data_IF_392238080017
#
_entry.id   IF_392238080017
#
_cell.length_a   1.000
_cell.length_b   1.000
_cell.length_c   1.000
_cell.angle_alpha   90.00
_cell.angle_beta   90.00
_cell.angle_gamma   90.00
#
_symmetry.space_group_name_H-M   'P 1'
#
loop_
_entity.id
_entity.type
_entity.pdbx_description
1 polymer ?
#
# COMPACT_ATOMS: atom_id res chain seq x y z
N UNK A 1 -3.01 2.46 4.51
CA UNK A 1 -2.32 2.96 3.52
C UNK A 1 -3.04 3.03 2.32
N UNK A 2 -3.09 4.32 1.31
CA UNK A 2 -3.75 4.96 0.04
C UNK A 2 -2.44 4.89 -0.84
N UNK A 3 -2.39 4.82 -1.93
CA UNK A 3 -1.53 5.60 -2.95
C UNK A 3 -2.18 5.41 -4.37
N UNK A 4 -1.79 6.43 -4.79
CA UNK A 4 -2.17 6.58 -6.58
C UNK A 4 -1.70 5.47 -7.32
N UNK A 5 -2.19 5.49 -8.86
CA UNK A 5 -1.70 4.47 -9.55
C UNK A 5 -1.23 4.46 -10.26
N UNK A 6 -0.12 5.53 -10.26
CA UNK A 6 1.62 5.79 -10.31
C UNK A 6 2.34 5.38 -9.09
N UNK A 7 1.44 4.90 -7.99
CA UNK A 7 2.52 4.42 -6.72
C UNK A 7 2.91 5.52 -5.84
N UNK A 8 2.72 6.74 -5.70
CA UNK A 8 2.67 7.94 -4.91
C UNK A 8 1.70 7.83 -3.76
N UNK A 9 2.54 8.03 -2.21
CA UNK A 9 1.42 7.69 -1.06
C UNK A 9 0.63 8.70 -1.47
N UNK A 10 -1.13 8.78 -0.36
CA UNK A 10 -1.75 9.67 -0.48
C UNK A 10 -2.10 9.87 0.95
N UNK A 11 -2.20 8.59 1.37
CA UNK A 11 -2.47 8.36 2.90
C UNK A 11 -0.87 7.39 3.60
N UNK A 12 -0.07 7.36 4.80
CA UNK A 12 0.73 6.92 5.44
C UNK A 12 0.08 6.57 6.88
N UNK A 13 -0.70 5.72 7.51
CA UNK A 13 -0.85 5.50 8.82
C UNK A 13 -0.84 4.00 9.25
N UNK A 14 -0.29 4.24 10.59
CA UNK A 14 0.41 2.70 11.10
C UNK A 14 0.36 3.14 12.77
N UNK A 15 -0.30 2.21 13.36
CA UNK A 15 -0.79 1.72 14.83
C UNK A 15 0.59 0.63 14.96
N UNK A 16 0.88 0.94 16.00
CA UNK A 16 1.77 -0.16 17.02
C UNK A 16 0.97 -0.61 18.26
N UNK A 17 0.30 -1.44 18.34
CA UNK A 17 -0.74 -2.13 19.70
C UNK A 17 0.04 -2.79 20.45
N UNK A 18 1.43 -3.05 20.07
CA UNK A 18 2.07 -3.42 21.01
C UNK A 18 3.30 -2.99 21.13
N UNK A 19 4.51 -3.73 20.35
CA UNK A 19 5.73 -3.59 20.18
C UNK A 19 5.43 -2.35 19.43
N UNK A 20 6.43 -1.23 18.96
CA UNK A 20 7.48 -0.28 18.48
C UNK A 20 7.64 -0.79 17.55
N UNK A 21 7.22 -0.27 16.15
CA UNK A 21 8.30 -1.21 14.45
C UNK A 21 9.16 0.06 14.22
N UNK A 22 10.51 -0.82 13.73
CA UNK A 22 11.65 0.11 13.90
C UNK A 22 10.97 0.26 12.09
N UNK A 23 12.43 1.22 11.42
CA UNK A 23 12.31 1.63 10.16
C UNK A 23 12.28 0.68 9.04
N UNK A 24 12.82 -0.32 9.68
CA UNK A 24 13.27 -1.63 8.70
C UNK A 24 11.60 -2.37 8.28
N UNK A 25 10.79 -2.53 9.51
CA UNK A 25 9.40 -3.27 9.39
C UNK A 25 8.78 -2.38 8.37
N UNK A 26 8.83 -1.15 9.05
CA UNK A 26 7.69 -0.29 7.97
C UNK A 26 8.08 -0.39 6.96
N UNK A 27 9.17 -0.17 6.16
CA UNK A 27 9.81 0.02 4.82
C UNK A 27 9.34 -1.38 4.10
N UNK A 28 8.96 -2.31 4.79
CA UNK A 28 8.61 -4.04 4.48
C UNK A 28 7.39 -3.94 4.28
N UNK A 29 6.66 -3.32 5.65
CA UNK A 29 4.89 -3.22 5.74
C UNK A 29 5.14 -2.09 4.13
N UNK A 30 5.65 -1.15 3.74
CA UNK A 30 5.18 -0.40 2.53
C UNK A 30 5.52 -0.65 1.16
N UNK A 31 6.44 -1.78 1.37
CA UNK A 31 6.90 -2.52 -0.08
C UNK A 31 5.39 -3.27 -0.43
N UNK A 32 5.21 -4.19 1.10
CA UNK A 32 4.41 -5.24 0.82
C UNK A 32 3.20 -4.34 0.06
N UNK A 33 2.66 -3.32 1.00
CA UNK A 33 0.96 -2.37 0.39
C UNK A 33 1.31 -1.43 -0.70
N UNK A 34 1.86 -1.08 -1.67
CA UNK A 34 2.43 -0.69 -2.97
C UNK A 34 2.71 -1.84 -4.05
N UNK A 35 2.87 -2.70 -3.18
CA UNK A 35 2.28 -3.85 -4.38
C UNK A 35 1.28 -4.60 -4.78
N UNK A 36 0.45 -4.72 -3.22
CA UNK A 36 -0.89 -4.74 -3.38
C UNK A 36 -1.65 -4.22 -3.73
N UNK A 37 -1.74 -2.80 -3.83
CA UNK A 37 -2.76 -1.46 -4.39
C UNK A 37 -1.92 -1.53 -5.87
N UNK A 38 -1.26 -2.25 -6.52
CA UNK A 38 -1.11 -2.53 -7.74
C UNK A 38 -1.23 -3.61 -8.53
N UNK A 39 -1.60 -4.69 -7.53
CA UNK A 39 -2.66 -5.34 -8.05
C UNK A 39 -4.07 -5.26 -8.14
N UNK A 40 -4.58 -4.41 -7.53
CA UNK A 40 -5.40 -4.25 -6.91
C UNK A 40 -6.06 -2.77 -8.38
N UNK A 41 -5.26 -2.11 -7.96
CA UNK A 41 -4.93 -1.37 -9.90
C UNK A 41 -5.50 -2.01 -10.87
N UNK A 42 -5.02 -3.09 -11.23
CA UNK A 42 -4.98 -3.90 -12.24
C UNK A 42 -6.60 -4.77 -12.24
N UNK A 43 -6.68 -5.27 -11.04
CA UNK A 43 -8.03 -5.80 -11.35
C UNK A 43 -9.29 -4.56 -11.44
N UNK A 44 -9.12 -3.59 -10.87
CA UNK A 44 -10.21 -2.38 -10.97
C UNK A 44 -10.42 -2.40 -12.39
N UNK A 45 -8.98 -1.97 -13.41
CA UNK A 45 -9.23 -1.37 -14.63
C UNK A 45 -9.82 -2.56 -15.65
N UNK A 46 -9.48 -3.86 -14.86
CA UNK A 46 -10.06 -5.08 -16.18
C UNK A 46 -11.71 -4.90 -15.67
N UNK A 47 -12.10 -4.63 -14.55
CA UNK A 47 -13.23 -4.72 -14.08
C UNK A 47 -14.18 -3.44 -14.93
N UNK A 48 -13.57 -2.73 -14.89
CA UNK A 48 -14.29 -1.56 -16.18
C UNK A 48 -13.85 -1.11 -17.20
N UNK A 49 -13.07 -2.35 -18.17
CA UNK A 49 -13.01 -2.44 -19.19
C UNK A 49 -14.18 -3.26 -19.81
N UNK A 50 -15.22 -2.22 -20.92
CA UNK A 50 -16.40 -3.00 -21.65
C UNK A 50 -16.06 -3.88 -22.46
#
# INVERSE_FOLDING_TARGET
MVCSGDGRFIEVQGTAEGVPFDRTLLDSLLDLAVNGCKELGAKQSAALAK
#
